data_IF_956764127756
#
_entry.id   IF_956764127756
#
_cell.length_a   1.000
_cell.length_b   1.000
_cell.length_c   1.000
_cell.angle_alpha   90.00
_cell.angle_beta   90.00
_cell.angle_gamma   90.00
#
_symmetry.space_group_name_H-M   'P 1'
#
loop_
_entity.id
_entity.type
_entity.pdbx_description
1 polymer ?
#
# COMPACT_ATOMS: atom_id res chain seq x y z
N UNK A 1 -7.81 -23.96 -12.10
CA UNK A 1 -6.34 -24.41 -12.10
C UNK A 1 -5.89 -25.77 -11.33
N UNK A 2 -5.78 -26.38 -12.07
CA UNK A 2 -4.75 -27.79 -11.81
C UNK A 2 -4.00 -27.99 -10.45
N UNK A 3 -3.43 -28.63 -9.68
CA UNK A 3 -3.04 -28.82 -8.77
C UNK A 3 -1.27 -28.71 -9.23
N UNK A 4 -1.05 -29.30 -10.47
CA UNK A 4 0.32 -29.28 -11.18
C UNK A 4 0.55 -27.96 -11.24
N UNK A 5 -0.41 -27.25 -12.10
CA UNK A 5 -0.34 -25.76 -12.48
C UNK A 5 -0.04 -24.80 -11.25
N UNK A 6 -0.35 -25.46 -9.78
CA UNK A 6 -0.57 -24.61 -8.49
C UNK A 6 0.70 -24.73 -8.17
N UNK A 7 1.45 -26.27 -8.02
CA UNK A 7 2.74 -26.20 -7.39
C UNK A 7 4.15 -25.65 -8.92
N UNK A 8 3.56 -25.47 -10.14
CA UNK A 8 4.78 -24.78 -10.88
C UNK A 8 4.50 -23.34 -10.92
N UNK A 9 3.38 -22.98 -10.28
CA UNK A 9 3.36 -21.15 -10.09
C UNK A 9 4.11 -20.94 -8.54
N UNK A 10 3.49 -21.80 -7.58
CA UNK A 10 3.50 -20.94 -6.18
C UNK A 10 4.55 -21.90 -5.48
N UNK A 11 4.65 -23.18 -6.17
CA UNK A 11 5.79 -23.86 -5.52
C UNK A 11 5.11 -25.03 -4.15
N UNK A 12 4.03 -25.30 -4.43
CA UNK A 12 2.93 -25.45 -3.36
C UNK A 12 2.72 -27.03 -3.66
N UNK A 13 3.45 -27.99 -3.19
CA UNK A 13 3.57 -29.47 -2.89
C UNK A 13 2.01 -30.07 -3.06
N UNK A 14 1.57 -30.94 -4.05
CA UNK A 14 -0.16 -31.79 -4.07
C UNK A 14 -0.32 -31.89 -2.66
N UNK A 15 0.88 -32.40 -1.68
CA UNK A 15 0.46 -33.04 -0.50
C UNK A 15 -0.15 -32.26 0.08
N UNK A 16 0.64 -30.73 0.38
CA UNK A 16 0.31 -29.44 1.44
C UNK A 16 -0.75 -29.30 0.44
N UNK A 17 -1.03 -28.93 -0.66
CA UNK A 17 -2.51 -28.63 -1.03
C UNK A 17 -3.76 -29.40 -0.56
N UNK A 18 -3.52 -30.69 -0.55
CA UNK A 18 -4.52 -31.84 -0.48
C UNK A 18 -4.80 -31.59 1.26
N UNK A 19 -3.85 -31.13 1.91
CA UNK A 19 -3.97 -31.15 3.65
C UNK A 19 -4.43 -30.10 3.78
N UNK A 20 -4.43 -28.63 2.92
CA UNK A 20 -4.92 -27.59 3.06
C UNK A 20 -6.31 -27.59 2.57
N UNK A 21 -6.87 -28.36 2.01
CA UNK A 21 -8.44 -28.85 1.39
C UNK A 21 -9.40 -29.76 2.20
N UNK A 22 -8.68 -30.02 3.39
CA UNK A 22 -9.36 -30.55 4.37
C UNK A 22 -10.20 -29.29 5.17
N UNK A 23 -11.65 -29.74 5.38
CA UNK A 23 -12.22 -28.69 6.23
C UNK A 23 -12.20 -28.14 7.80
N UNK A 24 -11.13 -28.99 8.25
CA UNK A 24 -10.70 -28.75 9.27
C UNK A 24 -10.00 -27.59 9.57
N UNK A 25 -8.80 -27.34 8.60
CA UNK A 25 -7.84 -26.93 8.26
C UNK A 25 -7.55 -25.23 8.09
N UNK A 26 -6.99 -24.18 8.88
CA UNK A 26 -7.13 -22.80 8.77
C UNK A 26 -6.73 -22.53 7.08
N UNK A 27 -6.56 -22.80 6.40
CA UNK A 27 -6.46 -22.70 4.69
C UNK A 27 -7.19 -23.37 3.98
N UNK A 28 -8.48 -23.71 4.35
CA UNK A 28 -8.99 -24.49 3.67
C UNK A 28 -10.14 -23.46 2.73
N UNK A 29 -10.22 -22.24 3.28
CA UNK A 29 -10.31 -21.01 2.49
C UNK A 29 -9.99 -20.68 1.21
N UNK A 30 -8.34 -20.67 1.36
CA UNK A 30 -7.24 -20.76 0.23
C UNK A 30 -6.86 -21.63 -0.73
N UNK A 31 -6.92 -22.63 0.12
CA UNK A 31 -6.46 -24.04 -0.82
C UNK A 31 -8.27 -24.22 -1.79
N UNK A 32 -9.34 -23.71 -1.91
CA UNK A 32 -10.65 -23.58 -1.98
C UNK A 32 -10.36 -22.31 -3.76
N UNK A 33 -9.78 -21.49 -3.25
CA UNK A 33 -9.99 -20.06 -3.64
C UNK A 33 -8.64 -20.80 -4.91
N UNK A 34 -7.24 -21.08 -4.73
CA UNK A 34 -6.57 -21.58 -5.47
C UNK A 34 -6.89 -22.66 -6.70
N UNK A 35 -8.02 -23.28 -6.19
CA UNK A 35 -8.35 -24.45 -6.91
C UNK A 35 -9.71 -23.82 -8.17
N UNK A 36 -10.12 -22.69 -7.98
CA UNK A 36 -11.36 -21.54 -8.23
C UNK A 36 -10.94 -20.97 -9.56
N UNK A 37 -9.36 -20.39 -9.00
CA UNK A 37 -8.76 -19.31 -10.09
C UNK A 37 -8.32 -19.78 -11.37
N UNK A 38 -8.67 -18.79 -12.51
CA UNK A 38 -8.09 -19.13 -13.74
C UNK A 38 -6.47 -19.13 -13.64
N UNK A 39 -6.25 -20.17 -14.64
CA UNK A 39 -4.61 -19.72 -15.09
C UNK A 39 -4.51 -18.67 -15.76
N UNK A 40 -5.17 -18.36 -16.71
CA UNK A 40 -5.32 -17.18 -17.55
C UNK A 40 -5.50 -15.57 -16.72
N UNK A 41 -5.93 -15.66 -15.91
CA UNK A 41 -5.99 -14.25 -14.48
C UNK A 41 -4.55 -14.40 -13.92
N UNK A 42 -4.16 -15.87 -13.52
CA UNK A 42 -2.69 -15.62 -12.49
C UNK A 42 -1.59 -15.27 -13.85
N UNK A 43 -1.29 -15.61 -15.09
CA UNK A 43 -0.53 -15.11 -16.17
C UNK A 43 -0.76 -13.76 -16.54
N UNK A 44 -2.48 -12.97 -16.19
CA UNK A 44 -2.12 -11.97 -16.53
C UNK A 44 -1.75 -10.94 -15.28
N UNK A 45 -2.05 -11.15 -14.27
CA UNK A 45 -1.68 -10.78 -12.93
C UNK A 45 0.36 -10.99 -13.00
N UNK A 46 0.69 -11.73 -12.82
CA UNK A 46 2.36 -12.36 -13.27
C UNK A 46 2.96 -11.79 -14.29
N UNK A 47 2.33 -11.69 -15.40
CA UNK A 47 2.86 -10.94 -16.85
C UNK A 47 2.81 -9.25 -16.66
N UNK A 48 1.93 -8.64 -15.93
CA UNK A 48 1.83 -7.36 -15.59
C UNK A 48 3.03 -7.08 -14.87
N UNK A 49 4.01 -6.27 -15.52
CA UNK A 49 4.75 -5.58 -15.24
C UNK A 49 4.99 -4.79 -13.78
N UNK A 50 5.48 -5.08 -12.81
CA UNK A 50 5.43 -3.97 -12.00
C UNK A 50 5.83 -2.99 -12.11
N UNK A 51 5.14 -2.12 -13.01
CA UNK A 51 5.47 -0.67 -13.28
C UNK A 51 6.39 -0.08 -11.83
N UNK A 52 7.64 -0.42 -11.67
CA UNK A 52 8.26 0.71 -10.56
C UNK A 52 7.92 2.08 -10.36
N UNK A 53 6.87 2.07 -9.15
CA UNK A 53 6.39 3.62 -9.10
C UNK A 53 7.29 4.36 -8.36
N UNK A 54 8.20 5.46 -9.64
CA UNK A 54 9.13 6.47 -8.97
C UNK A 54 8.49 6.86 -7.45
N UNK A 55 9.51 7.12 -6.65
CA UNK A 55 9.26 7.24 -5.42
C UNK A 55 8.27 8.95 -5.81
N UNK A 56 7.52 8.86 -4.66
CA UNK A 56 6.23 10.21 -4.94
C UNK A 56 7.46 11.05 -3.89
N UNK A 57 8.05 11.92 -4.95
CA UNK A 57 9.09 12.80 -4.03
C UNK A 57 8.30 14.05 -3.99
N UNK A 58 7.14 14.54 -4.96
CA UNK A 58 6.37 15.37 -5.09
C UNK A 58 5.82 16.47 -3.62
N UNK A 59 5.11 15.29 -3.73
CA UNK A 59 4.63 15.53 -2.02
C UNK A 59 5.56 15.91 -1.11
N UNK A 60 6.62 15.02 -0.78
CA UNK A 60 7.96 15.63 -0.01
C UNK A 60 8.17 17.13 0.16
N UNK A 61 8.47 16.99 -1.64
CA UNK A 61 8.96 18.32 -1.24
C UNK A 61 8.46 19.42 -1.15
N UNK A 62 7.29 19.40 -1.46
CA UNK A 62 6.11 20.53 -1.67
C UNK A 62 5.86 20.98 0.36
N UNK A 63 5.76 19.92 0.73
CA UNK A 63 5.64 19.66 2.78
C UNK A 63 7.47 20.48 2.88
N UNK A 64 8.74 19.91 2.23
CA UNK A 64 9.25 20.55 2.68
C UNK A 64 9.90 21.80 2.25
N UNK A 65 9.64 21.88 1.28
CA UNK A 65 9.94 23.69 0.47
C UNK A 65 8.93 24.99 2.05
N UNK A 66 7.97 23.84 2.11
CA UNK A 66 7.01 24.75 3.25
C UNK A 66 7.35 25.22 4.61
N UNK A 67 8.05 24.03 4.79
CA UNK A 67 8.83 24.04 6.31
C UNK A 67 9.98 25.04 6.08
N UNK A 68 11.04 25.15 5.00
CA UNK A 68 11.76 25.70 5.15
C UNK A 68 13.46 25.52 6.01
N UNK A 69 13.50 25.03 7.31
CA UNK A 69 13.88 24.23 8.23
C UNK A 69 14.32 23.31 7.43
N UNK A 70 15.47 23.19 7.11
CA UNK A 70 16.61 21.96 6.30
C UNK A 70 16.50 20.64 8.23
N UNK A 71 16.71 21.12 9.31
CA UNK A 71 16.69 20.08 10.43
C UNK A 71 15.02 19.88 11.05
N UNK A 72 14.04 20.12 10.31
CA UNK A 72 12.76 20.29 10.76
C UNK A 72 12.09 19.40 9.30
N UNK A 73 13.21 19.13 8.24
CA UNK A 73 12.51 18.43 6.96
C UNK A 73 11.78 17.15 7.28
N UNK A 74 10.49 16.74 6.85
CA UNK A 74 10.75 15.10 6.60
C UNK A 74 10.92 14.00 5.68
N UNK A 75 11.14 13.06 6.14
CA UNK A 75 11.53 11.74 5.41
C UNK A 75 10.49 11.60 4.64
N UNK A 76 10.61 10.81 3.28
CA UNK A 76 9.16 9.78 2.62
C UNK A 76 8.08 8.99 3.75
N UNK A 77 9.24 8.21 4.45
CA UNK A 77 9.08 7.23 5.81
C UNK A 77 8.35 8.07 6.78
N UNK A 78 8.80 9.09 7.31
CA UNK A 78 8.18 10.43 8.14
C UNK A 78 7.01 10.88 7.98
N UNK A 79 6.90 11.36 6.38
CA UNK A 79 5.52 12.17 6.26
C UNK A 79 4.29 10.79 5.64
N UNK A 80 4.52 9.65 5.47
CA UNK A 80 3.77 8.42 5.07
C UNK A 80 3.41 8.13 7.04
N UNK A 81 4.29 8.27 7.81
CA UNK A 81 3.84 7.88 9.22
C UNK A 81 2.80 8.69 9.92
N UNK A 82 3.16 10.19 9.44
CA UNK A 82 1.40 11.18 9.45
C UNK A 82 0.65 10.48 9.42
N UNK A 83 0.30 10.09 8.38
CA UNK A 83 -1.05 9.31 8.17
C UNK A 83 -1.61 8.17 9.31
N UNK A 84 -1.05 8.23 9.95
CA UNK A 84 -1.26 6.53 10.68
C UNK A 84 -0.72 7.26 12.06
N UNK A 85 -0.53 7.84 12.61
CA UNK A 85 0.29 8.91 13.76
C UNK A 85 -1.10 8.90 14.65
N UNK A 86 -0.86 8.32 15.60
CA UNK A 86 -1.98 8.79 16.82
C UNK A 86 -1.61 10.01 17.98
N UNK A 87 -2.86 10.75 18.48
CA UNK A 87 -2.90 12.22 18.80
C UNK A 87 -1.78 11.69 19.75
N UNK A 88 -0.92 12.82 20.33
CA UNK A 88 -1.03 14.17 20.01
C UNK A 88 0.22 14.46 18.98
N UNK A 89 -0.36 15.11 17.81
CA UNK A 89 0.21 15.73 16.63
C UNK A 89 1.36 16.87 17.53
N UNK A 90 2.23 16.86 16.88
CA UNK A 90 3.33 17.94 16.93
C UNK A 90 3.03 18.71 16.09
N UNK A 91 3.76 20.60 16.23
CA UNK A 91 3.62 21.70 15.47
C UNK A 91 3.76 21.01 14.21
N UNK A 92 5.29 20.71 13.79
CA UNK A 92 5.46 20.12 12.50
C UNK A 92 4.10 19.37 11.73
N UNK A 93 4.07 17.98 12.53
CA UNK A 93 2.93 17.73 11.91
C UNK A 93 1.56 17.76 11.70
N UNK A 94 1.11 18.81 12.19
CA UNK A 94 -0.23 19.87 12.00
C UNK A 94 0.37 20.80 10.82
N UNK A 95 1.49 21.75 10.67
CA UNK A 95 2.08 22.54 9.73
C UNK A 95 2.00 21.19 8.46
N UNK A 96 2.98 20.11 8.19
CA UNK A 96 2.50 19.58 7.36
C UNK A 96 1.76 19.28 6.60
N UNK A 97 0.34 18.70 7.54
CA UNK A 97 -1.16 17.98 6.87
C UNK A 97 -1.49 19.30 6.68
N UNK A 98 -1.36 20.59 7.26
CA UNK A 98 -1.76 21.87 6.72
C UNK A 98 -1.71 22.16 5.24
N UNK A 99 -0.44 22.06 5.57
CA UNK A 99 0.36 22.18 3.77
C UNK A 99 -0.29 20.96 2.74
N UNK A 100 -0.15 20.25 3.38
CA UNK A 100 -0.54 18.79 2.37
C UNK A 100 -2.19 19.43 1.61
N UNK A 101 -2.98 19.80 3.15
CA UNK A 101 -4.19 20.32 2.95
C UNK A 101 -4.24 21.52 1.38
N UNK A 102 -3.91 22.23 1.75
CA UNK A 102 -3.61 23.74 1.00
C UNK A 102 -3.09 24.05 -0.12
N UNK A 103 -1.53 23.12 0.03
CA UNK A 103 -0.56 23.63 -1.10
C UNK A 103 0.04 22.25 -2.25
N UNK A 104 -0.64 21.56 -1.80
CA UNK A 104 -0.53 20.20 -2.74
C UNK A 104 -1.38 19.74 -3.71
N UNK A 105 -1.12 19.68 -4.55
CA UNK A 105 -2.01 19.49 -5.95
C UNK A 105 -2.41 18.03 -5.51
N UNK A 106 -3.83 17.31 -5.87
CA UNK A 106 -4.61 16.36 -5.17
C UNK A 106 -3.92 15.42 -6.15
N UNK A 107 -2.85 15.19 -7.59
CA UNK A 107 -2.45 14.45 -8.12
C UNK A 107 -1.17 13.89 -7.54
N UNK A 108 -0.25 15.03 -6.33
CA UNK A 108 0.41 14.55 -5.70
C UNK A 108 0.42 13.68 -4.78
N UNK A 109 -1.25 13.89 -3.95
CA UNK A 109 -1.58 13.04 -3.06
C UNK A 109 -1.91 11.61 -3.42
N UNK A 110 -2.68 11.37 -4.59
CA UNK A 110 -2.70 10.45 -5.25
C UNK A 110 -1.84 9.95 -5.36
N UNK A 111 -0.42 9.91 -5.87
CA UNK A 111 0.22 9.37 -5.92
C UNK A 111 1.18 9.06 -5.17
N UNK A 112 1.34 9.49 -3.81
CA UNK A 112 2.12 9.22 -3.04
C UNK A 112 1.11 8.20 -1.95
N UNK A 113 -0.33 8.20 -1.68
CA UNK A 113 -0.87 7.07 -1.62
C UNK A 113 -0.99 5.81 -2.49
N UNK A 114 -0.91 5.91 -3.66
CA UNK A 114 -1.03 4.97 -4.49
C UNK A 114 0.66 4.04 -4.18
N UNK A 115 1.56 4.71 -4.16
CA UNK A 115 2.85 4.23 -4.09
C UNK A 115 2.70 3.41 -2.68
N UNK A 116 2.52 4.41 -1.44
CA UNK A 116 2.62 3.60 -0.04
C UNK A 116 1.17 2.64 0.17
N UNK A 117 0.24 2.42 -0.66
CA UNK A 117 -0.71 1.85 -0.54
C UNK A 117 -2.08 2.65 0.93
N UNK A 118 -2.31 3.49 1.15
CA UNK A 118 -2.71 4.31 1.88
C UNK A 118 -4.44 4.44 1.23
N UNK A 119 -4.82 3.89 1.95
CA UNK A 119 -6.57 4.14 2.01
C UNK A 119 -6.90 5.72 1.98
N UNK A 120 -7.75 5.93 1.13
CA UNK A 120 -8.47 7.32 0.13
C UNK A 120 -8.82 8.13 1.82
N UNK A 121 -10.38 6.56 2.26
CA UNK A 121 -10.53 7.19 3.09
C UNK A 121 -9.65 7.25 4.49
N UNK A 122 -8.54 7.18 4.54
CA UNK A 122 -7.56 7.55 5.69
C UNK A 122 -7.03 8.72 5.76
N UNK A 123 -6.42 9.36 4.33
CA UNK A 123 -5.97 10.40 4.16
C UNK A 123 -7.26 11.71 4.08
N UNK A 124 -8.31 11.47 3.58
CA UNK A 124 -9.76 12.13 3.67
C UNK A 124 -9.92 12.16 5.62
N UNK A 125 -9.89 11.39 5.93
CA UNK A 125 -10.09 11.34 8.04
C UNK A 125 -8.98 12.38 8.10
N UNK A 126 -7.37 12.08 7.80
CA UNK A 126 -6.52 12.86 8.41
C UNK A 126 -6.76 14.28 7.91
N UNK A 127 -6.90 14.22 6.78
CA UNK A 127 -6.62 15.89 6.27
C UNK A 127 -8.39 16.25 7.01
N UNK A 128 -9.27 15.95 6.83
CA UNK A 128 -10.84 16.45 7.69
C UNK A 128 -10.37 17.00 9.16
N UNK A 129 -8.73 16.13 10.28
CA UNK A 129 -8.68 17.14 11.21
C UNK A 129 -8.53 18.20 11.78
N UNK A 130 -8.15 18.83 10.91
CA UNK A 130 -7.41 19.89 10.88
C UNK A 130 -8.29 21.36 10.15
#
# INVERSE_FOLDING_TARGET
MKTKDIFDVFGIAPSTLSDWSKEDNKKHTLAKLLKNMSMDDVKDILSKELKSQSKPVMLLSTVNCSIGNKKKHFTLTGLKNLFYKKEPLDVYDKYALKTIKNEALEEEIVDFRNYYRISPKRVETVLALL
#
